data_IF_151686667884
#
_entry.id   IF_151686667884
#
_cell.length_a   1.000
_cell.length_b   1.000
_cell.length_c   1.000
_cell.angle_alpha   90.00
_cell.angle_beta   90.00
_cell.angle_gamma   90.00
#
_symmetry.space_group_name_H-M   'P 1'
#
loop_
_entity.id
_entity.type
_entity.pdbx_description
1 polymer ?
#
# COMPACT_ATOMS: atom_id res chain seq x y z
N UNK A 1 7.32 -6.44 45.94
CA UNK A 1 6.88 -4.75 46.07
C UNK A 1 5.52 -4.36 44.87
N UNK A 2 4.38 -3.97 45.34
CA UNK A 2 3.28 -3.97 44.39
C UNK A 2 3.49 -3.60 43.25
N UNK A 3 2.95 -4.90 42.59
CA UNK A 3 2.24 -4.75 41.30
C UNK A 3 0.63 -3.75 41.19
N UNK A 4 1.03 -2.80 40.73
CA UNK A 4 0.16 -1.20 40.46
C UNK A 4 -0.88 -1.91 39.64
N UNK A 5 -2.17 -2.17 39.36
CA UNK A 5 -3.42 -2.02 38.34
C UNK A 5 -2.48 -0.79 37.40
N UNK A 6 -2.88 -0.81 36.61
CA UNK A 6 -3.31 0.50 35.86
C UNK A 6 -4.42 0.87 35.54
N UNK A 7 -5.49 2.28 35.63
CA UNK A 7 -6.62 2.29 35.78
C UNK A 7 -6.90 1.84 34.44
N UNK A 8 -7.86 1.55 34.24
CA UNK A 8 -9.40 1.72 33.10
C UNK A 8 -9.68 -0.20 32.35
N UNK A 9 -9.63 -1.09 33.18
CA UNK A 9 -10.04 -2.35 32.86
C UNK A 9 -11.70 -2.39 32.72
N UNK A 10 -12.00 -2.15 31.50
CA UNK A 10 -13.63 -2.99 31.46
C UNK A 10 -13.78 -4.46 30.97
N UNK A 11 -14.69 -4.93 31.77
CA UNK A 11 -14.70 -6.25 32.25
C UNK A 11 -15.67 -6.99 31.08
N UNK A 12 -14.56 -7.65 29.63
CA UNK A 12 -15.01 -8.53 29.00
C UNK A 12 -13.73 -9.24 28.70
N UNK A 13 -13.40 -10.26 29.01
CA UNK A 13 -11.53 -11.18 29.05
C UNK A 13 -11.19 -9.87 29.08
N UNK A 14 -10.34 -10.62 30.03
CA UNK A 14 -8.67 -9.85 30.57
C UNK A 14 -7.73 -9.78 29.53
N UNK A 15 -7.99 -8.70 28.70
CA UNK A 15 -6.98 -8.37 27.93
C UNK A 15 -5.78 -7.03 28.54
N UNK A 16 -4.81 -7.20 28.79
CA UNK A 16 -4.01 -6.30 29.41
C UNK A 16 -2.65 -5.53 28.57
N UNK A 17 -2.10 -5.19 28.94
CA UNK A 17 -0.73 -4.74 28.42
C UNK A 17 0.54 -5.25 28.77
N UNK A 18 0.77 -5.93 29.93
CA UNK A 18 1.38 -6.93 30.82
C UNK A 18 1.29 -7.96 29.77
N UNK A 19 0.07 -8.85 29.69
CA UNK A 19 0.05 -9.87 29.21
C UNK A 19 0.10 -10.37 27.86
N UNK A 20 0.08 -8.85 27.14
CA UNK A 20 0.45 -8.99 25.58
C UNK A 20 1.97 -9.34 25.18
N UNK A 21 2.68 -7.91 26.31
CA UNK A 21 4.10 -7.31 26.10
C UNK A 21 4.48 -8.91 26.61
N UNK A 22 4.54 -9.42 27.45
CA UNK A 22 5.11 -10.45 28.19
C UNK A 22 4.59 -12.03 27.29
N UNK A 23 4.00 -12.09 26.57
CA UNK A 23 3.44 -13.02 25.65
C UNK A 23 4.79 -12.87 24.43
N UNK A 24 4.64 -11.65 23.99
CA UNK A 24 5.77 -11.31 22.97
C UNK A 24 6.45 -11.43 22.99
N UNK A 25 7.55 -11.12 24.65
CA UNK A 25 8.86 -11.16 24.87
C UNK A 25 9.51 -12.51 24.89
N UNK A 26 8.38 -13.89 25.43
CA UNK A 26 7.88 -15.39 25.40
C UNK A 26 8.65 -15.64 24.62
N UNK A 27 8.02 -14.77 22.95
CA UNK A 27 7.93 -15.70 21.75
C UNK A 27 6.64 -16.09 21.26
N UNK A 28 5.73 -15.99 22.36
CA UNK A 28 4.16 -16.40 22.01
C UNK A 28 3.67 -15.69 20.98
N UNK A 29 2.57 -16.26 19.86
CA UNK A 29 2.02 -15.66 18.87
C UNK A 29 0.70 -15.65 19.94
N UNK A 30 0.22 -14.33 19.37
CA UNK A 30 -1.12 -13.46 19.74
C UNK A 30 -2.20 -13.67 19.07
N UNK A 31 -2.88 -13.94 19.46
CA UNK A 31 -4.57 -13.96 18.98
C UNK A 31 -4.91 -12.56 17.93
N UNK A 32 -5.49 -12.93 16.92
CA UNK A 32 -6.01 -11.37 15.88
C UNK A 32 -7.04 -10.65 17.41
N UNK A 33 -7.66 -11.38 17.79
CA UNK A 33 -8.27 -10.51 19.19
C UNK A 33 -7.55 -9.56 20.18
N UNK A 34 -6.16 -10.17 20.59
CA UNK A 34 -5.27 -9.79 21.43
C UNK A 34 -4.60 -8.65 20.80
N UNK A 35 -4.14 -8.57 19.25
CA UNK A 35 -3.84 -7.33 19.06
C UNK A 35 -4.38 -6.41 18.19
N UNK A 36 -5.87 -6.55 17.94
CA UNK A 36 -7.34 -6.11 17.59
C UNK A 36 -7.18 -4.88 19.10
N UNK A 37 -7.09 -5.62 20.07
CA UNK A 37 -7.61 -4.89 21.71
C UNK A 37 -6.41 -4.25 21.56
N UNK A 38 -4.74 -4.49 21.35
CA UNK A 38 -3.79 -3.60 21.50
C UNK A 38 -3.65 -2.30 20.82
N UNK A 39 -4.56 -2.76 19.30
CA UNK A 39 -4.70 -1.87 18.82
C UNK A 39 -5.68 -0.49 18.74
N UNK A 40 -6.63 -0.98 19.37
CA UNK A 40 -7.85 -0.48 19.69
C UNK A 40 -7.23 0.76 20.61
N UNK A 41 -6.57 0.23 21.71
CA UNK A 41 -5.98 0.99 22.66
C UNK A 41 -4.93 1.98 22.55
N UNK A 42 -4.37 1.51 21.47
CA UNK A 42 -3.95 2.72 20.90
C UNK A 42 -4.32 3.62 20.31
N UNK A 43 -5.07 3.09 19.05
CA UNK A 43 -6.34 4.11 18.27
C UNK A 43 -6.89 5.36 19.09
N UNK A 44 -7.32 4.40 19.74
CA UNK A 44 -8.18 5.78 21.40
C UNK A 44 -7.60 6.73 21.57
N UNK A 45 -5.91 6.52 21.90
CA UNK A 45 -5.01 7.61 23.10
C UNK A 45 -4.92 7.20 24.15
N UNK A 46 -5.31 6.03 24.85
CA UNK A 46 -5.41 5.43 25.66
C UNK A 46 -4.24 4.46 26.14
N UNK A 47 -3.38 4.15 25.16
CA UNK A 47 -1.99 3.67 25.01
C UNK A 47 -1.06 4.72 25.73
N UNK A 48 0.31 4.51 26.47
CA UNK A 48 1.45 5.31 26.46
C UNK A 48 2.08 5.41 25.38
N UNK A 49 3.28 6.20 24.94
CA UNK A 49 4.14 6.52 24.06
C UNK A 49 5.34 4.94 24.51
N UNK A 50 5.55 4.60 25.71
CA UNK A 50 6.05 3.46 26.31
C UNK A 50 5.59 2.05 25.94
N UNK A 51 3.88 1.70 26.07
CA UNK A 51 3.30 0.81 25.69
C UNK A 51 3.18 0.12 24.34
N UNK A 52 3.08 1.60 23.46
CA UNK A 52 3.29 1.67 22.07
C UNK A 52 4.59 1.28 21.58
N UNK A 53 5.79 1.82 22.00
CA UNK A 53 7.15 1.46 21.77
C UNK A 53 7.01 -0.22 22.21
N UNK A 54 7.03 -0.63 23.33
CA UNK A 54 7.09 -1.89 23.66
C UNK A 54 6.71 -3.10 22.87
N UNK A 55 5.24 -2.73 22.60
CA UNK A 55 4.17 -3.20 21.72
C UNK A 55 5.26 -3.96 20.29
N UNK A 56 5.62 -2.90 19.57
CA UNK A 56 5.66 -2.36 18.08
C UNK A 56 7.07 -2.96 17.70
N UNK A 57 7.85 -2.64 19.03
CA UNK A 57 9.24 -3.60 19.03
C UNK A 57 9.18 -5.44 19.28
N UNK A 58 8.75 -5.65 20.46
CA UNK A 58 8.29 -6.83 20.70
C UNK A 58 7.73 -7.65 19.87
N UNK A 59 6.74 -7.51 18.98
CA UNK A 59 6.02 -7.98 18.00
C UNK A 59 7.00 -8.00 17.16
N UNK A 60 7.88 -6.80 16.41
CA UNK A 60 8.33 -6.98 15.46
C UNK A 60 10.15 -8.16 15.94
N UNK A 61 10.43 -8.23 17.07
CA UNK A 61 11.11 -8.78 17.31
C UNK A 61 10.74 -10.26 17.83
N UNK A 62 9.91 -10.75 17.90
CA UNK A 62 9.11 -11.89 17.96
C UNK A 62 8.97 -12.33 16.35
N UNK A 63 8.22 -11.81 15.32
CA UNK A 63 8.28 -12.02 14.10
C UNK A 63 6.34 -12.06 14.25
N UNK A 64 6.47 -11.08 13.37
CA UNK A 64 4.53 -11.23 12.74
C UNK A 64 3.87 -11.96 12.37
N UNK A 65 2.74 -12.62 12.76
CA UNK A 65 1.84 -13.49 11.96
C UNK A 65 0.75 -12.78 11.25
N UNK A 66 0.53 -13.53 9.93
CA UNK A 66 -0.90 -13.35 9.23
C UNK A 66 -2.10 -13.01 10.37
N UNK A 67 -2.27 -13.71 11.47
CA UNK A 67 -3.26 -13.10 12.85
C UNK A 67 -3.37 -12.44 13.32
N UNK A 68 -1.96 -12.26 13.78
CA UNK A 68 -1.13 -10.64 14.31
C UNK A 68 -2.07 -9.49 13.38
N UNK A 69 -1.47 -9.58 12.02
CA UNK A 69 -1.75 -8.46 11.40
C UNK A 69 -2.79 -8.62 11.16
N UNK A 70 -3.63 -9.53 10.77
CA UNK A 70 -5.49 -9.19 10.53
C UNK A 70 -5.72 -8.39 11.86
N UNK A 71 -5.26 -8.60 13.16
CA UNK A 71 -6.08 -8.02 14.51
C UNK A 71 -6.07 -6.83 14.15
N UNK A 72 -4.46 -6.17 13.82
CA UNK A 72 -4.70 -4.85 13.76
C UNK A 72 -4.71 -4.29 12.56
N UNK A 73 -5.23 -4.74 11.58
CA UNK A 73 -5.79 -3.95 10.48
C UNK A 73 -7.28 -3.96 10.68
N UNK A 74 -8.23 -5.10 11.68
CA UNK A 74 -9.29 -4.86 11.96
C UNK A 74 -9.76 -4.09 12.53
N UNK A 75 -8.88 -3.77 14.21
CA UNK A 75 -9.13 -2.55 14.64
C UNK A 75 -8.65 -1.26 13.87
N UNK A 76 -7.67 -1.08 12.72
CA UNK A 76 -7.63 0.28 11.88
C UNK A 76 -9.04 0.43 11.35
N UNK A 77 -9.89 -0.56 10.63
CA UNK A 77 -10.77 -0.04 9.92
C UNK A 77 -11.92 0.47 11.14
N UNK A 78 -12.09 0.14 12.37
CA UNK A 78 -12.60 0.46 13.16
C UNK A 78 -12.47 2.47 13.34
N UNK A 79 -11.42 2.86 13.32
CA UNK A 79 -10.84 3.98 13.48
C UNK A 79 -10.86 4.23 12.36
N UNK A 80 -10.88 4.26 11.19
CA UNK A 80 -11.30 4.91 9.96
C UNK A 80 -12.21 5.68 9.19
N UNK A 81 -12.07 6.42 8.74
CA UNK A 81 -13.24 7.28 7.86
C UNK A 81 -13.42 6.41 6.61
N UNK A 82 -13.90 5.02 6.72
CA UNK A 82 -14.77 4.48 5.50
C UNK A 82 -14.95 4.98 4.64
N UNK A 83 -14.89 5.24 3.26
CA UNK A 83 -15.44 4.91 2.04
C UNK A 83 -16.14 3.98 1.30
N UNK A 84 -17.16 4.15 0.68
CA UNK A 84 -17.43 3.06 -0.37
C UNK A 84 -17.30 3.55 -2.01
N UNK A 85 -17.14 3.31 -3.16
CA UNK A 85 -16.94 3.33 -4.06
C UNK A 85 -17.30 2.14 -4.89
N UNK A 86 -18.62 2.43 -5.71
CA UNK A 86 -19.51 1.34 -6.60
C UNK A 86 -18.41 0.32 -7.73
N UNK A 87 -18.60 -0.62 -7.89
CA UNK A 87 -17.67 -1.54 -9.02
C UNK A 87 -16.88 -2.09 -8.83
N UNK A 88 -15.87 -3.14 -9.32
CA UNK A 88 -14.72 -3.55 -9.19
C UNK A 88 -13.98 -2.37 -9.03
N UNK A 89 -13.13 -1.89 -8.27
CA UNK A 89 -11.79 -1.23 -7.55
C UNK A 89 -10.30 -1.82 -7.37
N UNK A 90 -9.62 -1.49 -7.54
CA UNK A 90 -8.25 -1.68 -7.54
C UNK A 90 -7.33 -0.85 -7.13
N UNK A 91 -6.09 -1.26 -5.92
CA UNK A 91 -5.50 -0.40 -5.46
C UNK A 91 -3.88 -0.97 -6.13
N UNK A 92 -3.14 0.49 -5.92
CA UNK A 92 -1.30 0.21 -6.78
C UNK A 92 -0.47 0.67 -5.31
N UNK A 93 -0.16 0.20 -4.88
CA UNK A 93 0.79 1.05 -2.88
C UNK A 93 1.47 -0.13 -2.79
N UNK A 94 3.33 0.43 -2.24
CA UNK A 94 3.88 -0.14 -1.53
C UNK A 94 4.03 0.34 -0.25
N UNK A 95 4.73 -0.92 0.56
CA UNK A 95 5.02 -0.36 2.12
C UNK A 95 5.82 1.22 2.14
N UNK A 96 6.90 1.89 1.27
CA UNK A 96 7.76 2.17 1.13
C UNK A 96 8.88 1.78 1.85
N UNK A 97 10.04 2.22 2.24
CA UNK A 97 10.79 1.93 2.82
C UNK A 97 12.37 0.99 2.46
N UNK A 98 11.97 0.99 0.86
CA UNK A 98 12.59 0.45 -0.42
C UNK A 98 14.52 1.11 0.03
N UNK A 99 14.54 2.49 0.35
CA UNK A 99 15.61 3.01 0.48
C UNK A 99 16.32 3.12 -0.83
N UNK A 100 15.28 3.57 -2.00
CA UNK A 100 15.83 3.40 -3.52
C UNK A 100 15.55 4.57 -4.35
N UNK A 101 14.51 5.75 -3.64
CA UNK A 101 14.36 6.74 -4.18
C UNK A 101 14.07 7.15 -5.33
N UNK A 102 13.48 5.79 -6.23
CA UNK A 102 12.73 5.93 -7.22
C UNK A 102 11.60 7.45 -7.78
N UNK A 103 11.65 7.22 -8.57
CA UNK A 103 10.58 8.24 -9.32
C UNK A 103 8.83 7.28 -8.78
N UNK A 104 7.52 7.86 -8.87
CA UNK A 104 6.68 7.69 -8.19
C UNK A 104 6.00 6.54 -9.06
N UNK A 105 6.32 5.11 -9.17
CA UNK A 105 6.08 4.30 -10.14
C UNK A 105 4.95 4.43 -9.79
N UNK A 106 3.88 3.50 -8.34
CA UNK A 106 2.22 3.12 -8.22
C UNK A 106 1.73 4.56 -8.21
N UNK A 107 2.19 5.33 -8.18
CA UNK A 107 1.20 6.63 -8.78
C UNK A 107 0.88 7.03 -10.13
N UNK A 108 2.01 7.15 -10.60
CA UNK A 108 1.71 6.93 -12.56
C UNK A 108 0.94 5.46 -12.82
N UNK A 109 1.58 4.30 -11.98
CA UNK A 109 0.26 3.10 -13.01
C UNK A 109 -0.55 3.73 -12.25
N UNK A 110 -0.92 4.09 -11.41
CA UNK A 110 -2.45 4.34 -10.66
C UNK A 110 -3.58 5.41 -11.57
N UNK A 111 -2.64 6.37 -12.50
CA UNK A 111 -3.37 7.21 -13.44
C UNK A 111 -3.49 6.43 -14.72
N UNK A 112 -2.57 5.60 -14.79
CA UNK A 112 -2.51 4.44 -16.50
C UNK A 112 -3.25 3.53 -16.56
N UNK A 113 -3.63 3.11 -15.00
CA UNK A 113 -4.70 1.79 -14.97
C UNK A 113 -6.00 2.49 -14.91
N UNK A 114 -6.17 3.63 -14.47
CA UNK A 114 -7.64 4.60 -14.47
C UNK A 114 -8.19 4.96 -16.16
N UNK A 115 -6.58 5.13 -16.87
CA UNK A 115 -6.90 5.30 -18.15
C UNK A 115 -6.98 4.11 -18.58
N UNK A 116 -7.37 2.93 -18.73
CA UNK A 116 -8.01 1.88 -19.42
C UNK A 116 -9.23 1.31 -19.18
N UNK A 117 -9.72 2.49 -18.37
CA UNK A 117 -11.51 2.77 -17.54
C UNK A 117 -11.54 1.73 -16.41
N UNK A 118 -10.60 1.07 -15.91
CA UNK A 118 -10.69 0.55 -14.39
C UNK A 118 -10.89 1.52 -13.38
N UNK A 119 -11.30 0.92 -12.49
CA UNK A 119 -11.37 2.39 -11.46
C UNK A 119 -10.27 1.79 -10.29
N UNK A 120 -9.98 3.15 -10.33
CA UNK A 120 -8.90 2.96 -9.35
C UNK A 120 -9.11 3.96 -7.78
N UNK A 121 -8.85 3.30 -6.54
CA UNK A 121 -8.97 3.79 -4.85
C UNK A 121 -7.55 3.73 -4.33
N UNK A 122 -6.99 4.75 -5.07
CA UNK A 122 -5.40 4.62 -4.07
C UNK A 122 -5.03 4.72 -2.77
N UNK A 123 -4.64 4.48 -2.22
CA UNK A 123 -4.51 4.42 -0.75
C UNK A 123 -2.71 5.33 -0.65
N UNK A 124 -2.82 6.60 0.28
CA UNK A 124 -1.53 6.73 0.21
C UNK A 124 -0.87 7.63 1.76
N UNK A 125 0.19 7.95 1.65
CA UNK A 125 0.81 9.31 2.56
C UNK A 125 1.84 10.09 2.10
N UNK A 126 2.14 11.20 3.20
CA UNK A 126 3.26 11.39 2.41
C UNK A 126 4.42 10.76 2.70
N UNK A 127 5.52 11.10 1.85
CA UNK A 127 6.88 10.58 1.98
C UNK A 127 7.99 10.36 4.23
N UNK A 128 7.50 9.12 4.17
CA UNK A 128 8.54 8.70 5.69
C UNK A 128 9.60 8.98 5.15
N UNK A 129 10.31 8.04 4.33
CA UNK A 129 11.92 7.92 3.96
C UNK A 129 12.36 8.34 2.87
N UNK A 130 11.84 8.47 1.55
CA UNK A 130 11.41 9.01 -0.39
C UNK A 130 11.97 10.53 0.21
N UNK A 131 12.41 10.75 -1.25
CA UNK A 131 12.59 12.21 -1.39
C UNK A 131 11.24 12.93 -2.12
N UNK A 132 10.42 11.75 -2.06
CA UNK A 132 8.62 12.57 -2.30
C UNK A 132 7.75 11.64 -2.42
N UNK A 133 7.04 11.87 -1.88
CA UNK A 133 5.43 10.75 -1.65
C UNK A 133 4.48 10.74 -2.30
N UNK A 134 3.78 9.72 -2.93
CA UNK A 134 2.15 9.54 -3.19
C UNK A 134 1.52 11.19 -3.12
N UNK A 135 1.04 11.67 -2.27
CA UNK A 135 0.47 12.83 -2.15
C UNK A 135 1.66 13.84 -2.38
N UNK A 136 2.78 13.96 -2.43
CA UNK A 136 3.30 15.23 -2.51
C UNK A 136 3.74 15.23 -4.25
N UNK A 137 3.84 14.13 -5.39
CA UNK A 137 3.73 14.23 -6.41
C UNK A 137 1.80 14.72 -7.17
N UNK A 138 1.18 14.19 -6.28
CA UNK A 138 -0.32 14.32 -6.86
C UNK A 138 -0.70 15.69 -6.76
N UNK A 139 -0.20 16.79 -5.61
CA UNK A 139 -0.43 18.09 -5.18
C UNK A 139 0.84 18.86 -6.50
N UNK A 140 1.57 18.66 -7.10
CA UNK A 140 2.27 18.68 -8.02
C UNK A 140 1.93 18.63 -9.34
N UNK A 141 0.96 17.97 -9.20
CA UNK A 141 0.39 17.57 -11.14
C UNK A 141 -1.00 18.02 -11.00
N UNK A 142 -1.20 18.66 -9.53
CA UNK A 142 -2.61 20.03 -9.63
C UNK A 142 -4.18 19.06 -8.81
N UNK A 143 -3.95 17.68 -8.38
CA UNK A 143 -4.70 17.28 -7.94
C UNK A 143 -4.96 18.09 -6.00
N UNK A 144 -6.33 18.31 -5.91
CA UNK A 144 -6.37 18.67 -4.73
C UNK A 144 -7.24 17.46 -3.53
N UNK A 145 -5.74 17.27 -2.80
CA UNK A 145 -6.20 16.44 -1.56
C UNK A 145 -6.93 16.56 -0.37
N UNK A 146 -7.32 18.30 -0.23
CA UNK A 146 -8.14 19.03 0.74
C UNK A 146 -9.40 18.46 0.71
N UNK A 147 -9.69 17.71 -0.52
CA UNK A 147 -11.34 17.15 -0.37
C UNK A 147 -12.01 16.51 1.42
N UNK A 148 -13.05 17.19 1.16
CA UNK A 148 -13.74 16.23 2.40
C UNK A 148 -14.14 14.86 1.81
N UNK A 149 -14.16 14.08 2.98
CA UNK A 149 -14.40 11.73 3.06
C UNK A 149 -15.67 11.87 1.60
N UNK A 150 -16.68 12.83 1.88
CA UNK A 150 -17.84 12.01 0.90
C UNK A 150 -17.25 12.66 -0.87
N UNK A 151 -16.60 13.40 -0.76
CA UNK A 151 -16.21 14.17 -1.90
C UNK A 151 -15.00 12.88 -2.79
N UNK A 152 -14.30 12.25 -1.90
CA UNK A 152 -13.39 11.88 -2.31
C UNK A 152 -13.94 10.50 -3.12
N UNK A 153 -15.25 9.81 -2.40
CA UNK A 153 -15.67 9.05 -3.02
C UNK A 153 -16.47 9.44 -4.55
N UNK A 154 -17.14 10.49 -4.26
CA UNK A 154 -17.64 10.90 -5.84
C UNK A 154 -16.61 11.37 -6.88
N UNK A 155 -15.33 11.33 -6.73
CA UNK A 155 -14.35 11.69 -7.47
C UNK A 155 -13.89 10.75 -8.19
N UNK A 156 -14.01 9.47 -7.26
CA UNK A 156 -13.77 8.12 -7.64
C UNK A 156 -14.93 7.76 -9.03
N UNK A 157 -15.99 8.62 -8.95
CA UNK A 157 -16.94 8.30 -9.93
C UNK A 157 -16.95 9.10 -11.45
N UNK A 158 -16.39 10.30 -10.90
CA UNK A 158 -16.61 11.14 -11.86
C UNK A 158 -15.03 11.24 -12.97
N UNK A 159 -14.23 11.03 -11.82
CA UNK A 159 -12.91 10.48 -12.82
C UNK A 159 -11.92 9.13 -13.07
N UNK A 160 -13.12 8.09 -12.12
CA UNK A 160 -12.38 6.81 -12.60
C UNK A 160 -11.53 6.69 -11.46
N UNK A 161 -10.91 7.63 -10.72
CA UNK A 161 -10.04 7.57 -9.76
C UNK A 161 -9.77 8.39 -8.70
N UNK A 162 -9.54 8.01 -7.89
CA UNK A 162 -9.32 8.58 -6.58
C UNK A 162 -8.16 8.88 -5.62
N UNK A 163 -7.92 9.48 -4.40
CA UNK A 163 -6.98 9.41 -3.65
C UNK A 163 -7.39 9.04 -1.93
N UNK A 164 -7.29 8.20 -1.31
CA UNK A 164 -7.02 8.19 -0.01
C UNK A 164 -6.14 8.55 1.25
N UNK A 165 -6.47 9.92 1.17
CA UNK A 165 -4.99 10.44 1.71
C UNK A 165 -5.05 10.27 3.39
N UNK A 166 -4.35 9.08 3.81
CA UNK A 166 -4.00 8.47 4.93
C UNK A 166 -4.20 9.30 6.24
N UNK A 167 -3.79 10.08 5.42
CA UNK A 167 -3.71 11.23 7.29
C UNK A 167 -5.47 11.81 7.25
N UNK A 168 -6.12 11.93 6.60
CA UNK A 168 -7.45 12.29 6.53
C UNK A 168 -8.41 10.66 6.98
N UNK A 169 -7.93 10.27 6.28
CA UNK A 169 -8.87 8.33 6.72
C UNK A 169 -8.18 7.57 7.49
N UNK A 170 -7.17 8.04 8.53
CA UNK A 170 -6.71 7.40 9.36
C UNK A 170 -6.46 8.31 10.43
N UNK A 171 -6.89 9.12 11.05
CA UNK A 171 -6.62 10.27 11.90
C UNK A 171 -6.38 9.81 13.13
N UNK A 172 -6.82 8.59 13.89
CA UNK A 172 -6.07 7.96 15.24
C UNK A 172 -4.55 7.61 15.09
N UNK A 173 -4.58 7.55 13.84
CA UNK A 173 -2.71 6.90 13.56
C UNK A 173 -1.98 8.33 13.84
N UNK A 174 -2.56 9.29 14.53
CA UNK A 174 -2.16 10.98 15.32
C UNK A 174 -1.06 10.32 16.62
N UNK A 175 -2.12 8.76 16.77
CA UNK A 175 -1.84 8.19 18.54
C UNK A 175 -0.64 7.80 18.74
N UNK A 176 -0.19 7.52 17.78
CA UNK A 176 1.56 6.54 17.58
C UNK A 176 2.46 7.73 16.88
N UNK A 177 2.38 8.66 16.49
CA UNK A 177 3.77 9.40 15.92
C UNK A 177 4.76 9.64 16.94
N UNK A 178 4.20 10.27 17.62
CA UNK A 178 4.94 10.31 18.96
C UNK A 178 6.77 9.33 19.30
N UNK A 179 5.86 8.09 19.61
CA UNK A 179 6.47 7.01 19.91
C UNK A 179 6.69 6.26 18.58
N UNK A 180 6.52 6.49 17.39
CA UNK A 180 7.03 5.92 16.17
C UNK A 180 8.26 7.08 15.81
N UNK A 181 8.18 8.36 15.85
CA UNK A 181 9.43 9.38 15.62
C UNK A 181 10.14 9.04 16.36
N UNK A 182 10.30 8.71 17.93
CA UNK A 182 11.05 8.58 19.26
C UNK A 182 12.40 7.24 18.40
N UNK A 183 11.65 6.40 18.08
CA UNK A 183 12.36 4.73 18.05
C UNK A 183 12.65 4.81 16.60
N UNK A 184 12.40 5.81 15.57
CA UNK A 184 13.26 6.16 14.41
C UNK A 184 13.48 4.43 13.39
N UNK A 185 12.57 3.59 14.06
CA UNK A 185 13.25 2.36 13.24
C UNK A 185 11.93 1.50 12.75
N UNK A 186 11.73 0.98 11.14
CA UNK A 186 10.98 0.10 11.21
C UNK A 186 9.86 -1.04 12.25
N UNK A 187 8.62 -1.14 11.93
CA UNK A 187 7.88 -1.43 12.76
C UNK A 187 6.28 -2.09 11.98
N UNK A 188 5.79 -3.24 12.39
CA UNK A 188 4.60 -3.70 11.62
C UNK A 188 3.70 -2.28 11.21
N UNK A 189 3.81 -1.36 11.51
CA UNK A 189 2.74 -0.08 11.34
C UNK A 189 3.66 0.46 9.91
N UNK A 190 5.08 -0.09 9.37
CA UNK A 190 5.26 0.39 7.86
C UNK A 190 4.51 -0.69 6.85
N UNK A 191 4.25 -1.84 7.44
CA UNK A 191 2.92 -3.05 6.30
C UNK A 191 1.57 -2.35 6.06
N UNK A 192 1.00 -1.70 7.21
CA UNK A 192 0.03 -1.80 7.19
C UNK A 192 -0.75 -0.94 6.50
N UNK A 193 -0.17 0.46 5.85
CA UNK A 193 -0.73 1.22 4.71
C UNK A 193 -1.42 0.11 3.63
N UNK A 194 -0.70 -0.48 2.79
CA UNK A 194 -1.52 -1.33 2.11
C UNK A 194 -2.37 -2.56 2.24
N UNK A 195 -2.90 -2.45 3.79
CA UNK A 195 -4.11 -3.36 4.52
C UNK A 195 -5.37 -2.90 4.52
N UNK A 196 -4.56 -1.40 4.85
CA UNK A 196 -5.88 -0.48 5.33
C UNK A 196 -6.53 0.84 4.35
N UNK A 197 -6.62 0.33 3.12
CA UNK A 197 -7.13 1.32 2.49
C UNK A 197 -8.95 1.50 2.36
N UNK A 198 -9.25 2.42 2.91
CA UNK A 198 -10.37 2.90 3.84
C UNK A 198 -11.76 2.54 2.65
N UNK A 199 -11.49 2.26 1.35
CA UNK A 199 -12.17 1.54 -0.02
C UNK A 199 -12.57 0.28 0.27
N UNK A 200 -11.77 -0.51 1.43
CA UNK A 200 -11.50 -1.88 1.08
C UNK A 200 -11.57 -2.54 -0.23
N UNK A 201 -10.78 -2.41 -1.40
CA UNK A 201 -10.72 -2.58 -1.98
C UNK A 201 -10.32 -4.29 -2.16
N UNK A 202 -10.98 -4.87 -2.99
CA UNK A 202 -10.53 -6.62 -3.01
C UNK A 202 -9.77 -6.85 -4.05
N UNK A 203 -9.36 -6.01 -5.15
CA UNK A 203 -8.09 -5.99 -6.21
C UNK A 203 -6.91 -5.09 -5.80
N UNK A 204 -5.97 -5.62 -5.50
CA UNK A 204 -4.36 -4.87 -5.17
C UNK A 204 -3.53 -4.96 -5.87
N UNK A 205 -2.43 -4.45 -6.39
CA UNK A 205 -0.79 -4.73 -6.63
C UNK A 205 -0.27 -4.08 -5.37
N UNK A 206 0.39 -5.31 -4.64
CA UNK A 206 1.41 -4.68 -3.44
C UNK A 206 2.75 -4.75 -3.40
N UNK A 207 3.58 -3.89 -3.44
CA UNK A 207 5.20 -3.93 -3.14
C UNK A 207 5.47 -4.38 -1.76
N UNK A 208 5.78 -4.82 -1.44
CA UNK A 208 7.04 -4.92 0.04
C UNK A 208 8.05 -4.91 -0.02
N UNK A 209 8.83 -4.03 0.68
CA UNK A 209 10.08 -3.81 0.80
C UNK A 209 11.07 -5.13 1.68
N UNK A 210 10.55 -5.53 2.72
CA UNK A 210 10.58 -6.19 4.09
C UNK A 210 10.18 -7.60 3.41
N UNK A 211 11.55 -8.56 3.02
CA UNK A 211 11.00 -9.84 2.67
C UNK A 211 10.24 -10.62 3.62
N UNK A 212 10.06 -10.50 4.61
CA UNK A 212 9.61 -11.02 6.00
C UNK A 212 8.50 -11.17 5.56
N UNK A 213 8.06 -10.20 5.11
CA UNK A 213 6.18 -9.31 5.88
C UNK A 213 5.78 -9.49 4.16
N UNK A 214 6.27 -9.73 2.85
CA UNK A 214 5.58 -10.22 1.64
C UNK A 214 4.72 -11.18 2.02
N UNK A 215 4.93 -12.47 2.29
CA UNK A 215 4.18 -13.42 2.58
C UNK A 215 2.99 -13.29 3.93
N UNK A 216 3.47 -12.39 4.34
CA UNK A 216 2.36 -11.87 5.72
C UNK A 216 1.19 -11.50 4.98
N UNK A 217 2.22 -10.49 4.31
CA UNK A 217 0.77 -9.38 3.46
C UNK A 217 -0.34 -10.57 2.95
N UNK A 218 0.65 -10.94 1.90
CA UNK A 218 -0.22 -11.86 0.76
C UNK A 218 -1.35 -12.83 1.98
N UNK A 219 -1.18 -13.56 3.06
CA UNK A 219 -1.60 -14.18 3.83
C UNK A 219 -2.91 -13.31 4.30
N UNK A 220 -2.36 -12.25 4.79
CA UNK A 220 -3.60 -11.35 5.02
C UNK A 220 -4.58 -10.98 3.69
N UNK A 221 -4.25 -10.76 2.83
CA UNK A 221 -5.32 -10.50 1.65
C UNK A 221 -5.69 -11.86 1.44
N UNK A 222 -5.07 -13.36 1.67
CA UNK A 222 -6.07 -14.77 1.34
C UNK A 222 -6.88 -14.99 2.21
N UNK A 223 -7.25 -14.58 3.66
CA UNK A 223 -7.77 -14.67 4.80
C UNK A 223 -9.14 -14.00 4.48
N UNK A 224 -8.69 -12.48 3.63
CA UNK A 224 -9.70 -11.32 2.94
C UNK A 224 -10.63 -11.79 2.12
N UNK A 225 -10.24 -12.56 1.26
CA UNK A 225 -10.93 -12.98 -0.12
C UNK A 225 -10.11 -12.32 -0.98
N UNK A 226 -9.49 -11.49 -0.88
CA UNK A 226 -9.00 -10.77 -2.13
C UNK A 226 -8.18 -11.39 -3.20
N UNK A 227 -8.09 -10.57 -4.66
CA UNK A 227 -7.19 -10.77 -5.38
C UNK A 227 -5.96 -9.95 -5.67
N UNK A 228 -5.38 -10.36 -5.16
CA UNK A 228 -3.75 -9.59 -5.42
C UNK A 228 -2.61 -10.23 -5.90
N UNK A 229 -1.88 -9.06 -6.00
CA UNK A 229 -0.71 -9.50 -6.75
C UNK A 229 0.27 -8.95 -5.51
N UNK A 230 0.92 -9.38 -4.48
CA UNK A 230 2.19 -8.95 -3.83
C UNK A 230 3.43 -9.36 -4.44
N UNK A 231 4.47 -8.19 -4.38
CA UNK A 231 5.58 -8.32 -4.59
C UNK A 231 6.79 -7.74 -3.85
N UNK A 232 8.40 -8.18 -4.49
CA UNK A 232 8.93 -7.65 -3.62
C UNK A 232 10.21 -8.23 -5.27
N UNK A 233 11.10 -6.84 -5.27
CA UNK A 233 12.46 -7.04 -5.99
C UNK A 233 13.24 -7.44 -5.77
N UNK A 234 14.13 -8.61 -6.52
CA UNK A 234 15.32 -9.11 -5.58
C UNK A 234 16.09 -7.86 -5.54
N UNK A 235 16.23 -6.86 -5.87
CA UNK A 235 17.44 -5.71 -5.78
C UNK A 235 16.55 -4.84 -4.48
N UNK A 236 15.54 -5.64 -3.76
CA UNK A 236 14.61 -4.60 -2.66
C UNK A 236 14.11 -4.04 -2.52
N UNK A 237 13.40 -3.25 -3.79
CA UNK A 237 12.00 -2.26 -4.38
C UNK A 237 10.97 -3.07 -3.79
N UNK A 238 9.86 -2.09 -3.26
CA UNK A 238 8.35 -2.27 -3.21
C UNK A 238 7.85 -2.20 -4.82
N UNK A 239 8.56 -2.23 -5.63
CA UNK A 239 7.56 -2.26 -6.77
C UNK A 239 7.93 -3.49 -7.44
N UNK A 240 7.07 -4.26 -8.68
CA UNK A 240 7.39 -5.00 -9.55
C UNK A 240 8.79 -4.31 -10.31
N UNK A 241 9.70 -4.87 -10.35
CA UNK A 241 10.80 -4.20 -11.20
C UNK A 241 11.02 -4.57 -12.19
N UNK A 242 12.28 -3.95 -12.66
CA UNK A 242 12.82 -3.88 -13.98
C UNK A 242 14.36 -4.20 -14.01
N UNK A 243 14.79 -3.85 -12.57
CA UNK A 243 16.45 -3.85 -12.58
C UNK A 243 17.02 -5.32 -11.94
N UNK A 244 16.36 -6.19 -11.93
CA UNK A 244 16.45 -7.39 -11.15
C UNK A 244 14.98 -8.52 -11.01
N UNK A 245 15.03 -9.82 -11.22
CA UNK A 245 14.18 -10.50 -10.60
C UNK A 245 13.21 -10.01 -9.65
N UNK A 246 11.45 -10.02 -9.76
CA UNK A 246 10.74 -10.26 -8.40
C UNK A 246 10.55 -11.38 -7.87
N UNK A 247 9.87 -11.64 -6.47
CA UNK A 247 9.32 -12.62 -6.15
C UNK A 247 7.87 -12.09 -6.03
N UNK A 248 6.88 -13.13 -6.33
CA UNK A 248 5.24 -12.87 -6.53
C UNK A 248 4.66 -13.57 -5.99
N UNK A 249 4.08 -13.23 -4.75
CA UNK A 249 2.49 -13.75 -4.36
C UNK A 249 1.41 -14.03 -4.80
N UNK A 250 0.94 -14.46 -5.44
CA UNK A 250 -0.61 -14.51 -6.24
C UNK A 250 -1.19 -15.00 -5.04
N UNK A 251 -2.34 -14.00 -4.90
CA UNK A 251 -3.14 -14.38 -3.93
C UNK A 251 -4.73 -14.30 -4.61
N UNK A 252 -5.19 -15.28 -4.68
CA UNK A 252 -6.68 -16.08 -5.13
C UNK A 252 -7.74 -16.89 -4.86
N UNK A 253 -9.19 -16.74 -4.30
CA UNK A 253 -9.64 -17.77 -3.68
C UNK A 253 -9.36 -17.85 -2.40
N UNK A 254 -8.90 -17.41 -2.14
CA UNK A 254 -8.19 -17.21 -0.34
C UNK A 254 -7.16 -18.12 -0.11
N UNK A 255 -6.26 -18.80 -1.37
CA UNK A 255 -4.86 -19.37 -1.33
C UNK A 255 -3.97 -18.26 -1.62
N UNK A 256 -2.64 -18.27 -1.47
CA UNK A 256 -1.71 -17.93 -2.03
C UNK A 256 -0.57 -18.90 -2.81
N UNK A 257 -0.35 -18.49 -4.05
CA UNK A 257 0.95 -19.24 -4.90
C UNK A 257 1.97 -18.29 -4.68
N UNK A 258 3.53 -18.67 -4.72
CA UNK A 258 4.52 -17.60 -4.63
C UNK A 258 5.06 -18.61 -6.21
N UNK A 259 5.32 -17.29 -6.96
CA UNK A 259 6.51 -17.22 -8.13
C UNK A 259 7.47 -16.23 -8.55
N UNK A 260 8.15 -16.55 -9.20
CA UNK A 260 9.37 -16.03 -9.56
C UNK A 260 9.09 -15.50 -10.81
N UNK A 261 9.31 -14.05 -10.99
CA UNK A 261 9.40 -13.50 -12.33
C UNK A 261 10.32 -13.08 -12.44
N UNK A 262 10.40 -13.32 -13.84
CA UNK A 262 12.04 -11.75 -14.59
C UNK A 262 11.26 -10.95 -15.96
N UNK A 263 11.81 -9.97 -15.47
CA UNK A 263 11.26 -9.38 -16.40
C UNK A 263 11.26 -9.14 -17.97
N UNK A 264 12.51 -9.82 -18.10
CA UNK A 264 12.52 -10.68 -19.75
C UNK A 264 11.64 -11.64 -20.03
N UNK A 265 10.65 -12.40 -18.91
CA UNK A 265 9.68 -13.34 -19.58
C UNK A 265 8.69 -12.61 -20.27
N UNK A 266 8.50 -10.54 -19.81
CA UNK A 266 7.73 -9.52 -20.67
C UNK A 266 7.84 -8.58 -21.59
N UNK A 267 9.56 -9.24 -21.63
CA UNK A 267 9.89 -8.48 -23.02
C UNK A 267 10.64 -7.29 -22.57
N UNK A 268 10.93 -7.50 -21.33
CA UNK A 268 11.73 -5.85 -20.74
C UNK A 268 13.15 -6.15 -20.44
N UNK A 269 13.88 -5.50 -20.76
CA UNK A 269 15.39 -5.27 -20.59
C UNK A 269 15.79 -5.14 -18.72
N UNK A 270 16.80 -5.84 -18.32
CA UNK A 270 17.33 -5.49 -17.17
C UNK A 270 17.85 -4.12 -17.28
N UNK A 271 17.46 -3.09 -16.17
CA UNK A 271 18.26 -1.65 -16.35
C UNK A 271 18.86 -1.20 -15.17
N UNK A 272 19.88 -0.57 -15.22
CA UNK A 272 20.46 -0.12 -13.42
C UNK A 272 19.84 0.32 -12.90
N UNK A 273 19.35 0.24 -11.47
CA UNK A 273 18.61 1.05 -10.40
C UNK A 273 18.07 2.78 -10.61
N UNK A 274 19.31 2.84 -11.00
CA UNK A 274 19.55 4.47 -11.56
C UNK A 274 18.66 5.06 -12.26
N UNK A 275 18.33 4.24 -13.21
CA UNK A 275 17.61 4.62 -14.73
C UNK A 275 15.87 4.61 -14.06
N UNK A 276 16.04 4.45 -12.68
CA UNK A 276 14.38 4.72 -12.17
C UNK A 276 14.90 6.09 -11.57
N UNK A 277 15.42 6.17 -10.99
CA UNK A 277 15.99 7.10 -10.07
C UNK A 277 15.04 8.89 -9.87
N UNK A 278 14.25 8.62 -8.82
CA UNK A 278 13.66 10.18 -8.65
C UNK A 278 14.15 10.71 -8.01
N UNK A 279 13.55 12.01 -7.77
CA UNK A 279 14.36 13.68 -7.04
C UNK A 279 12.56 14.25 -6.27
N UNK A 280 13.09 15.36 -5.73
CA UNK A 280 11.89 15.59 -5.12
C UNK A 280 10.45 16.18 -6.23
N UNK A 281 9.38 16.07 -5.67
CA UNK A 281 8.01 16.24 -6.25
C UNK A 281 7.98 17.02 -7.58
N UNK A 282 8.62 17.95 -7.83
CA UNK A 282 8.35 18.55 -8.40
C UNK A 282 9.25 17.91 -9.49
N UNK A 283 10.28 17.26 -9.52
CA UNK A 283 11.17 16.39 -10.87
C UNK A 283 10.15 15.23 -10.86
N UNK A 284 9.50 14.53 -9.85
CA UNK A 284 9.11 13.45 -9.87
C UNK A 284 7.70 13.59 -10.80
N UNK A 285 6.86 14.87 -10.71
CA UNK A 285 5.81 15.02 -10.99
C UNK A 285 6.19 15.69 -12.72
N UNK A 286 7.15 16.24 -13.08
CA UNK A 286 7.82 16.57 -14.51
C UNK A 286 7.60 15.04 -15.36
N UNK A 287 8.38 13.97 -14.78
CA UNK A 287 8.79 12.20 -14.82
C UNK A 287 7.25 11.76 -15.54
N UNK A 288 6.27 12.30 -14.25
CA UNK A 288 4.92 11.32 -14.66
C UNK A 288 4.18 12.10 -15.93
N UNK A 289 4.52 13.63 -15.81
CA UNK A 289 3.84 14.10 -17.21
C UNK A 289 4.23 13.88 -18.41
N UNK A 290 5.95 13.79 -18.49
CA UNK A 290 6.69 13.18 -19.80
C UNK A 290 6.19 11.71 -19.93
N UNK A 291 5.83 10.80 -18.93
CA UNK A 291 5.51 9.29 -19.27
C UNK A 291 4.32 9.45 -19.60
N UNK A 292 3.15 10.09 -19.21
CA UNK A 292 1.54 10.73 -19.37
C UNK A 292 1.54 11.07 -21.01
N UNK A 293 2.71 11.95 -21.13
CA UNK A 293 2.72 12.67 -23.23
C UNK A 293 3.52 11.42 -23.99
N UNK A 294 3.95 10.25 -23.49
CA UNK A 294 3.86 8.96 -24.21
C UNK A 294 5.86 9.13 -24.31
N UNK A 295 6.68 9.59 -23.52
CA UNK A 295 7.87 9.21 -23.65
C UNK A 295 8.27 7.85 -23.18
N UNK A 296 9.03 7.31 -23.81
CA UNK A 296 9.73 6.12 -23.98
C UNK A 296 10.89 6.04 -23.05
N UNK A 297 11.35 4.56 -22.32
CA UNK A 297 12.40 3.96 -21.69
C UNK A 297 11.84 3.82 -20.37
N UNK A 298 12.89 3.56 -19.47
CA UNK A 298 13.25 2.81 -18.52
C UNK A 298 11.79 2.79 -17.03
N UNK A 299 11.59 4.09 -17.39
CA UNK A 299 10.18 4.60 -16.28
C UNK A 299 9.13 4.29 -16.75
N UNK A 300 9.13 4.54 -18.06
CA UNK A 300 7.41 3.99 -18.71
C UNK A 300 7.57 2.22 -18.62
N UNK A 301 8.42 1.76 -18.90
CA UNK A 301 8.41 0.44 -18.42
C UNK A 301 8.21 -0.33 -17.31
N UNK A 302 9.03 0.26 -16.19
CA UNK A 302 8.26 0.03 -14.91
C UNK A 302 6.80 0.57 -14.66
N UNK A 303 6.24 2.27 -15.32
CA UNK A 303 4.91 1.97 -15.11
C UNK A 303 4.24 0.97 -15.46
N UNK A 304 4.49 0.47 -16.79
CA UNK A 304 4.09 -0.39 -17.41
C UNK A 304 3.78 -1.75 -16.88
N UNK A 305 5.01 -2.21 -16.30
CA UNK A 305 4.43 -3.59 -15.69
C UNK A 305 3.71 -3.39 -14.55
N UNK A 306 4.15 -2.25 -13.35
CA UNK A 306 3.27 -2.19 -12.51
C UNK A 306 1.42 -2.34 -12.69
N UNK A 307 1.59 -0.94 -13.69
CA UNK A 307 -0.02 -0.99 -14.21
C UNK A 307 -0.28 -2.54 -14.79
N UNK A 308 0.34 -3.24 -15.08
CA UNK A 308 -0.17 -4.48 -15.84
C UNK A 308 -0.57 -5.44 -14.49
N UNK A 309 0.63 -5.59 -13.25
CA UNK A 309 0.10 -6.15 -11.82
C UNK A 309 -1.44 -5.47 -11.37
N UNK A 310 -2.02 -4.74 -11.14
CA UNK A 310 -2.45 -4.42 -10.61
C UNK A 310 -4.14 -4.90 -12.28
N UNK A 311 -3.80 -4.76 -13.41
CA UNK A 311 -4.88 -5.12 -14.25
C UNK A 311 -5.22 -6.40 -14.03
N UNK A 312 -3.75 -6.89 -13.59
CA UNK A 312 -4.08 -8.61 -13.40
C UNK A 312 -4.87 -8.85 -12.08
N UNK A 313 -4.46 -7.94 -10.97
CA UNK A 313 -5.02 -8.60 -9.44
C UNK A 313 -6.64 -7.95 -9.64
N UNK A 314 -7.15 -7.08 -10.53
CA UNK A 314 -8.64 -6.71 -11.12
C UNK A 314 -9.51 -7.75 -11.97
N UNK A 315 -8.72 -8.50 -12.59
CA UNK A 315 -9.01 -9.33 -13.68
C UNK A 315 -8.39 -10.18 -14.20
N UNK A 316 -8.28 -11.73 -13.19
CA UNK A 316 -7.38 -12.25 -13.55
C UNK A 316 -7.99 -13.30 -14.15
N UNK A 317 -7.09 -14.16 -15.23
CA UNK A 317 -7.27 -15.23 -15.89
C UNK A 317 -6.65 -16.46 -15.57
N UNK A 318 -6.77 -17.71 -16.51
CA UNK A 318 -6.22 -18.78 -16.27
C UNK A 318 -5.03 -18.93 -16.55
N UNK A 319 -4.21 -18.29 -17.37
CA UNK A 319 -3.13 -18.33 -18.19
C UNK A 319 -1.90 -18.05 -16.81
N UNK A 320 -0.97 -18.14 -17.72
CA UNK A 320 0.53 -17.92 -16.79
C UNK A 320 0.54 -16.68 -16.17
N UNK A 321 0.95 -16.64 -15.14
CA UNK A 321 1.21 -14.70 -14.91
C UNK A 321 2.17 -13.93 -16.12
N UNK A 322 3.14 -14.28 -16.53
CA UNK A 322 3.90 -13.62 -17.46
C UNK A 322 2.84 -13.23 -19.07
N UNK A 323 1.88 -14.01 -18.76
CA UNK A 323 0.81 -13.64 -20.00
C UNK A 323 -0.06 -12.39 -20.06
N UNK A 324 -0.48 -12.77 -18.72
CA UNK A 324 -0.81 -11.97 -18.16
C UNK A 324 -0.38 -10.73 -17.60
N UNK A 325 0.51 -10.21 -17.55
CA UNK A 325 1.46 -9.25 -17.63
C UNK A 325 1.58 -8.55 -18.89
N UNK A 326 2.07 -9.18 -19.35
CA UNK A 326 1.90 -8.86 -20.99
C UNK A 326 1.26 -8.14 -21.67
N UNK A 327 -0.20 -9.31 -21.38
CA UNK A 327 -1.62 -8.52 -22.04
C UNK A 327 -2.00 -7.07 -21.10
N UNK A 328 -1.46 -7.16 -19.70
CA UNK A 328 -1.88 -5.83 -18.81
C UNK A 328 -0.93 -4.88 -19.33
N UNK A 329 0.29 -5.04 -19.84
CA UNK A 329 1.36 -4.00 -20.26
C UNK A 329 0.87 -3.55 -21.71
N UNK A 330 0.40 -4.05 -22.15
CA UNK A 330 -0.30 -3.76 -23.62
C UNK A 330 -1.59 -2.57 -23.75
N UNK A 331 -2.70 -3.11 -22.37
CA UNK A 331 -3.51 -2.37 -22.18
C UNK A 331 -2.85 -1.10 -21.54
N UNK A 332 -2.27 -1.08 -20.34
CA UNK A 332 -1.39 0.07 -19.82
C UNK A 332 -0.90 0.55 -20.98
N UNK A 333 -0.04 0.34 -21.71
CA UNK A 333 0.70 1.21 -23.24
C UNK A 333 0.02 1.89 -23.97
N UNK A 334 -1.65 1.47 -24.40
CA UNK A 334 -2.83 1.97 -25.06
C UNK A 334 -3.11 2.74 -24.65
N UNK A 335 -3.66 2.77 -23.01
CA UNK A 335 -3.88 3.90 -22.09
C UNK A 335 -2.87 5.26 -21.94
N UNK A 336 -1.58 5.10 -22.19
CA UNK A 336 -0.58 5.80 -22.55
C UNK A 336 -0.83 6.42 -24.04
N UNK A 337 -0.46 5.93 -24.76
CA UNK A 337 -0.16 6.08 -25.86
C UNK A 337 -1.68 6.59 -26.90
N UNK A 338 -2.78 6.19 -26.32
CA UNK A 338 -4.47 6.96 -27.16
C UNK A 338 -4.12 8.25 -26.00
N UNK A 339 -3.47 8.53 -25.06
CA UNK A 339 -3.99 9.86 -23.94
C UNK A 339 -4.74 10.02 -23.15
N UNK A 340 -5.37 8.33 -22.95
CA UNK A 340 -6.43 8.30 -22.18
C UNK A 340 -6.11 8.74 -20.47
N UNK A 341 -4.25 7.84 -20.23
CA UNK A 341 -4.20 8.00 -18.84
C UNK A 341 -4.03 9.99 -18.63
N UNK A 342 -3.31 10.37 -19.63
CA UNK A 342 -3.38 11.75 -19.50
C UNK A 342 -5.13 12.97 -19.26
N UNK A 343 -5.72 12.14 -20.00
CA UNK A 343 -7.27 12.67 -20.52
C UNK A 343 -7.62 12.82 -18.79
N UNK A 344 -7.62 11.36 -18.18
CA UNK A 344 -7.69 10.56 -16.46
C UNK A 344 -6.85 11.54 -15.90
N UNK A 345 -6.34 12.13 -15.91
CA UNK A 345 -5.39 13.11 -14.67
C UNK A 345 -6.06 14.28 -15.13
N UNK A 346 -6.40 15.07 -16.14
CA UNK A 346 -6.96 16.22 -16.44
C UNK A 346 -8.91 16.26 -15.48
N UNK A 347 -9.24 14.84 -15.80
CA UNK A 347 -10.44 14.78 -15.13
C UNK A 347 -10.40 14.73 -13.87
N UNK A 348 -9.28 14.20 -13.15
CA UNK A 348 -9.49 13.85 -11.45
C UNK A 348 -8.69 15.40 -11.21
N UNK A 349 -8.16 16.41 -11.90
CA UNK A 349 -7.79 17.34 -11.17
C UNK A 349 -9.21 18.68 -11.37
N UNK A 350 -9.58 18.30 -12.64
CA UNK A 350 -11.09 19.00 -12.59
C UNK A 350 -11.91 19.08 -11.44
N UNK A 351 -12.37 17.70 -11.53
CA UNK A 351 -13.36 17.11 -10.00
C UNK A 351 -13.04 17.02 -9.28
N UNK A 352 -11.63 17.04 -8.33
CA UNK A 352 -10.86 17.50 -7.43
C UNK A 352 -10.82 19.06 -6.91
N UNK A 353 -11.22 19.76 -7.76
CA UNK A 353 -10.90 21.45 -7.41
C UNK A 353 -12.53 21.99 -8.38
N UNK A 354 -13.59 21.22 -8.15
CA UNK A 354 -15.15 21.33 -8.50
C UNK A 354 -15.54 21.75 -7.13
#
# INVERSE_FOLDING_TARGET
MSAVNPAGGDTAAGRSWPAVLNGLLEGRDQSADDTAWAMDRIMRGEATDAQIAGFVVALRAKGETVQEITGLVRAMYEHANVIEVPGHTVDIVGTGGDGAKTVNISTMSSIVVAGTGAKVVKHGNRAASSASGASDVLEKLGVNLQLPVSRVAQVAEEAGITFCFAVKFHPALRHVAAARGQLGIRTTFNVLGPLTNPARVKAQAVGVADPRMAPIVAGVFAERGNSSLVFRGDDGLDELTTTAGSHVWVVRDGKVTEERFDPRDVGLDIVPVEALRGADASYNAEVARRVLDGEQGPVRDAVLLNSAAALVALSPTGASLADQLRAGMAKAAESIDSGAAKRTLERWVAASNA
#
